data_IF_406549823131
#
_entry.id   IF_406549823131
#
_cell.length_a   1.000
_cell.length_b   1.000
_cell.length_c   1.000
_cell.angle_alpha   90.00
_cell.angle_beta   90.00
_cell.angle_gamma   90.00
#
_symmetry.space_group_name_H-M   'P 1'
#
loop_
_entity.id
_entity.type
_entity.pdbx_description
1 polymer ?
#
# COMPACT_ATOMS: atom_id res chain seq x y z
N UNK A 1 -15.54 19.76 -13.55
CA UNK A 1 -15.90 20.01 -12.04
C UNK A 1 -15.25 18.86 -11.02
N UNK A 2 -14.77 19.94 -9.53
CA UNK A 2 -13.79 18.78 -9.43
C UNK A 2 -15.20 18.30 -8.10
N UNK A 3 -15.05 16.86 -7.88
CA UNK A 3 -15.81 15.43 -6.89
C UNK A 3 -15.40 16.24 -5.87
N UNK A 4 -15.78 16.76 -4.72
CA UNK A 4 -15.61 17.65 -3.60
C UNK A 4 -16.13 16.71 -2.44
N UNK A 5 -17.42 15.90 -2.99
CA UNK A 5 -17.86 14.47 -2.31
C UNK A 5 -17.27 13.42 -2.11
N UNK A 6 -16.98 13.01 -3.19
CA UNK A 6 -15.97 11.99 -3.45
C UNK A 6 -15.09 12.05 -2.44
N UNK A 7 -14.37 13.15 -2.92
CA UNK A 7 -12.63 13.71 -2.55
C UNK A 7 -12.88 13.41 -0.64
N UNK A 8 -13.65 14.29 -0.34
CA UNK A 8 -13.95 14.08 0.89
C UNK A 8 -14.31 13.31 2.36
N UNK A 9 -15.54 12.15 1.59
CA UNK A 9 -15.42 10.43 1.69
C UNK A 9 -14.27 9.63 1.71
N UNK A 10 -13.53 9.71 0.92
CA UNK A 10 -12.15 9.21 0.39
C UNK A 10 -10.99 9.45 1.22
N UNK A 11 -11.00 10.69 1.48
CA UNK A 11 -9.92 11.50 2.19
C UNK A 11 -10.34 10.97 3.64
N UNK A 12 -11.34 11.27 4.39
CA UNK A 12 -12.41 10.51 5.29
C UNK A 12 -11.82 9.53 5.65
N UNK A 13 -11.92 8.24 4.93
CA UNK A 13 -12.30 6.90 5.00
C UNK A 13 -10.61 6.35 5.00
N UNK A 14 -9.70 7.08 3.96
CA UNK A 14 -8.51 6.66 4.51
C UNK A 14 -7.39 6.97 5.31
N UNK A 15 -8.26 8.35 6.14
CA UNK A 15 -7.60 8.39 7.27
C UNK A 15 -7.86 8.07 8.41
N UNK A 16 -8.93 7.69 8.60
CA UNK A 16 -9.82 6.88 10.01
C UNK A 16 -9.57 5.59 9.47
N UNK A 17 -8.77 5.01 8.38
CA UNK A 17 -8.93 3.92 8.47
C UNK A 17 -7.13 3.39 8.44
N UNK A 18 -6.42 4.40 8.16
CA UNK A 18 -4.90 4.09 8.32
C UNK A 18 -4.49 4.73 9.73
N UNK A 19 -5.03 5.45 10.21
CA UNK A 19 -5.14 5.78 11.83
C UNK A 19 -5.71 4.65 13.12
N UNK A 20 -6.95 4.39 12.38
CA UNK A 20 -7.06 2.92 13.36
C UNK A 20 -6.16 1.75 13.40
N UNK A 21 -5.72 1.63 12.03
CA UNK A 21 -4.62 0.76 11.95
C UNK A 21 -3.18 0.63 12.90
N UNK A 22 -2.47 1.91 12.48
CA UNK A 22 -1.78 2.16 12.87
C UNK A 22 -1.31 2.15 14.01
N UNK A 23 -2.24 2.39 14.74
CA UNK A 23 -2.86 3.03 16.28
C UNK A 23 -3.26 1.27 17.08
N UNK A 24 -3.82 0.43 16.57
CA UNK A 24 -3.60 -0.52 17.08
C UNK A 24 -2.52 -1.34 18.17
N UNK A 25 -1.43 -1.32 17.89
CA UNK A 25 -0.26 -1.79 18.82
C UNK A 25 -0.07 -0.66 19.68
N UNK A 26 -0.44 0.70 19.97
CA UNK A 26 -0.21 1.72 20.84
C UNK A 26 -1.63 1.59 21.58
N UNK A 27 -2.85 1.84 21.30
CA UNK A 27 -4.25 1.72 21.87
C UNK A 27 -5.08 0.11 22.28
N UNK A 28 -4.13 -0.82 21.65
CA UNK A 28 -4.29 -2.18 21.48
C UNK A 28 -5.92 -2.58 20.45
N UNK A 29 -5.92 -3.84 20.01
CA UNK A 29 -7.22 -4.07 19.12
C UNK A 29 -8.64 -3.96 19.92
N UNK A 30 -8.65 -4.90 21.40
CA UNK A 30 -10.43 -4.33 21.49
C UNK A 30 -9.96 -4.20 23.00
N UNK A 31 -9.31 -4.72 23.83
CA UNK A 31 -8.74 -3.97 25.23
C UNK A 31 -8.05 -2.81 25.12
N UNK A 32 -8.39 -2.02 25.93
CA UNK A 32 -7.74 -0.66 26.02
C UNK A 32 -6.09 -0.49 26.81
N UNK A 33 -5.15 0.01 25.88
CA UNK A 33 -3.74 -0.01 26.33
C UNK A 33 -3.95 1.07 27.27
N UNK A 34 -2.88 1.07 28.11
CA UNK A 34 -2.58 2.29 29.30
C UNK A 34 -2.38 3.94 28.35
N UNK A 35 -2.25 3.72 27.65
CA UNK A 35 -1.63 5.00 26.51
C UNK A 35 -2.95 5.33 25.53
N UNK A 36 -4.34 4.86 26.13
CA UNK A 36 -5.19 4.54 25.21
C UNK A 36 -5.66 6.89 25.35
N UNK A 37 -6.10 7.66 24.65
CA UNK A 37 -6.51 9.03 24.99
C UNK A 37 -7.92 8.63 25.59
N UNK A 38 -8.68 7.97 24.70
CA UNK A 38 -10.30 7.98 25.16
C UNK A 38 -10.76 6.59 24.46
N UNK A 39 -11.82 5.90 25.13
CA UNK A 39 -12.08 4.43 25.26
C UNK A 39 -13.85 4.95 24.58
N UNK A 40 -14.04 3.93 23.48
CA UNK A 40 -15.42 3.82 22.58
C UNK A 40 -16.17 2.89 23.26
N UNK A 41 -17.15 2.80 23.89
CA UNK A 41 -18.15 2.16 24.37
C UNK A 41 -16.97 1.09 25.34
N UNK A 42 -15.97 1.20 25.68
CA UNK A 42 -15.58 0.58 26.84
C UNK A 42 -14.17 -0.12 25.72
N UNK A 43 -14.03 0.07 24.44
CA UNK A 43 -13.15 -0.86 23.67
C UNK A 43 -12.36 0.61 23.01
N UNK A 44 -11.34 0.03 22.84
CA UNK A 44 -10.26 0.78 21.82
C UNK A 44 -10.28 1.72 20.80
N UNK A 45 -10.20 2.26 20.50
CA UNK A 45 -10.72 3.29 18.99
C UNK A 45 -10.23 3.00 17.83
N UNK A 46 -9.13 2.45 18.14
CA UNK A 46 -8.39 1.85 17.15
C UNK A 46 -9.07 1.00 15.98
N UNK A 47 -10.30 0.09 16.65
CA UNK A 47 -11.04 -1.12 15.65
C UNK A 47 -12.20 -0.46 15.40
N UNK A 48 -12.36 0.39 15.52
CA UNK A 48 -13.95 1.43 15.32
C UNK A 48 -13.74 2.23 13.91
N UNK A 49 -12.57 3.06 14.45
CA UNK A 49 -11.88 3.77 13.53
C UNK A 49 -11.77 3.45 12.09
N UNK A 50 -10.91 2.23 12.06
CA UNK A 50 -10.65 1.42 11.35
C UNK A 50 -11.47 0.61 10.38
N UNK A 51 -12.76 0.15 11.42
CA UNK A 51 -14.58 -0.08 10.72
C UNK A 51 -14.86 0.69 10.13
N UNK A 52 -15.20 2.00 10.95
CA UNK A 52 -15.43 3.37 9.91
C UNK A 52 -14.77 3.81 8.88
N UNK A 53 -13.47 3.87 8.50
CA UNK A 53 -12.79 4.40 7.42
C UNK A 53 -13.08 3.58 6.46
N UNK A 54 -13.37 1.99 6.65
CA UNK A 54 -13.36 0.83 5.87
C UNK A 54 -15.20 1.32 4.85
N UNK A 55 -16.05 1.22 6.12
CA UNK A 55 -17.36 0.89 5.80
C UNK A 55 -17.50 2.65 5.10
N UNK A 56 -16.81 3.78 5.12
CA UNK A 56 -16.64 4.88 4.46
C UNK A 56 -16.18 4.59 2.90
N UNK A 57 -14.75 4.28 2.73
CA UNK A 57 -14.36 3.46 1.43
C UNK A 57 -15.25 2.95 1.12
N UNK A 58 -15.96 1.72 1.05
CA UNK A 58 -16.97 1.08 0.82
C UNK A 58 -18.10 1.72 0.51
N UNK A 59 -18.55 3.11 1.02
CA UNK A 59 -19.58 3.99 0.19
C UNK A 59 -19.41 4.66 -0.26
N UNK A 60 -17.88 5.00 -1.14
CA UNK A 60 -17.62 5.44 -1.80
C UNK A 60 -17.97 4.88 -3.18
N UNK A 61 -18.00 3.59 -3.23
CA UNK A 61 -18.12 3.19 -4.49
C UNK A 61 -19.24 3.34 -5.20
N UNK A 62 -20.85 3.83 -3.89
CA UNK A 62 -21.94 3.98 -4.97
C UNK A 62 -22.52 5.45 -5.12
N UNK A 63 -21.67 6.19 -4.48
CA UNK A 63 -21.45 7.65 -4.56
C UNK A 63 -20.81 7.73 -5.84
N UNK A 64 -19.23 7.29 -6.22
CA UNK A 64 -18.85 7.74 -7.50
C UNK A 64 -19.82 7.05 -8.21
N UNK A 65 -20.32 5.93 -8.18
CA UNK A 65 -21.50 6.02 -9.93
C UNK A 65 -22.45 6.78 -9.50
N UNK A 66 -23.05 7.37 -8.61
CA UNK A 66 -23.86 8.40 -8.86
C UNK A 66 -23.41 9.51 -9.63
N UNK A 67 -22.21 10.49 -8.94
CA UNK A 67 -21.30 11.46 -9.28
C UNK A 67 -21.01 11.06 -10.88
N UNK A 68 -20.48 9.83 -11.09
CA UNK A 68 -20.44 9.64 -12.49
C UNK A 68 -21.53 9.70 -13.28
N UNK A 69 -22.73 9.14 -13.62
CA UNK A 69 -23.87 9.58 -13.98
C UNK A 69 -24.85 10.57 -13.83
N UNK A 70 -23.72 11.18 -13.06
CA UNK A 70 -24.81 13.10 -13.13
C UNK A 70 -23.65 13.90 -13.52
N UNK A 71 -22.16 13.85 -13.32
CA UNK A 71 -21.17 14.75 -13.55
C UNK A 71 -20.25 14.56 -14.86
N UNK A 72 -20.43 13.28 -14.96
CA UNK A 72 -19.25 12.62 -16.17
C UNK A 72 -17.99 12.28 -15.18
N UNK A 73 -17.43 12.92 -14.39
CA UNK A 73 -16.18 12.96 -13.75
C UNK A 73 -16.49 12.34 -12.33
N UNK A 74 -15.85 11.27 -11.72
CA UNK A 74 -15.52 10.84 -11.15
C UNK A 74 -14.07 10.16 -10.69
N UNK A 75 -14.17 10.06 -9.53
CA UNK A 75 -12.31 9.63 -9.06
C UNK A 75 -12.06 8.49 -8.95
N UNK A 76 -13.02 7.42 -9.31
CA UNK A 76 -12.62 5.86 -10.00
C UNK A 76 -13.76 5.98 -10.72
N UNK A 77 -13.56 6.32 -12.47
CA UNK A 77 -15.07 5.88 -13.15
C UNK A 77 -14.83 4.40 -13.18
N UNK A 78 -16.06 4.06 -13.49
CA UNK A 78 -16.84 2.12 -13.35
C UNK A 78 -16.12 1.81 -14.56
N UNK A 79 -15.87 2.43 -15.73
CA UNK A 79 -15.04 2.14 -17.15
C UNK A 79 -14.20 1.53 -16.67
N UNK A 80 -13.38 2.12 -15.77
CA UNK A 80 -12.02 1.76 -15.03
C UNK A 80 -11.88 0.65 -14.46
N UNK A 81 -12.44 -0.09 -13.84
CA UNK A 81 -12.59 -0.78 -12.50
C UNK A 81 -12.61 -2.37 -14.13
N UNK A 82 -13.92 -1.73 -14.89
CA UNK A 82 -14.66 -3.31 -15.49
C UNK A 82 -13.53 -3.55 -16.65
N UNK A 83 -12.35 -2.79 -16.70
CA UNK A 83 -10.95 -3.29 -17.54
C UNK A 83 -10.35 -4.39 -17.27
N UNK A 84 -10.55 -5.36 -17.34
CA UNK A 84 -9.77 -6.98 -16.69
C UNK A 84 -8.14 -6.39 -16.64
N UNK A 85 -7.66 -5.70 -17.95
CA UNK A 85 -6.04 -5.58 -17.60
C UNK A 85 -5.73 -4.52 -16.24
N UNK A 86 -6.40 -3.21 -16.08
CA UNK A 86 -6.68 -2.60 -15.05
C UNK A 86 -6.26 -2.82 -13.66
N UNK A 87 -7.88 -4.07 -13.52
CA UNK A 87 -8.19 -4.50 -12.20
C UNK A 87 -6.73 -5.36 -12.27
N UNK A 88 -6.15 -6.36 -13.18
CA UNK A 88 -4.79 -7.15 -12.86
C UNK A 88 -3.90 -6.41 -12.46
N UNK A 89 -3.63 -4.82 -13.13
CA UNK A 89 -2.41 -4.10 -12.49
C UNK A 89 -3.08 -3.83 -11.13
N UNK A 90 -4.21 -3.09 -10.72
CA UNK A 90 -4.05 -2.82 -9.29
C UNK A 90 -3.56 -3.89 -8.54
N UNK A 91 -4.21 -5.14 -8.90
CA UNK A 91 -4.30 -6.14 -7.50
C UNK A 91 -2.87 -6.47 -7.67
N UNK A 92 -1.68 -6.53 -9.08
CA UNK A 92 0.05 -6.72 -9.01
C UNK A 92 0.68 -5.79 -8.54
N UNK A 93 0.12 -4.68 -7.96
CA UNK A 93 0.72 -3.40 -7.57
C UNK A 93 0.16 -3.63 -6.18
N UNK A 94 -1.34 -3.68 -5.74
CA UNK A 94 -1.10 -3.68 -4.45
C UNK A 94 -0.57 -4.89 -3.69
N UNK A 95 -0.54 -5.88 -4.14
CA UNK A 95 0.52 -6.93 -3.69
C UNK A 95 2.28 -6.63 -3.75
N UNK A 96 2.45 -6.15 -4.13
CA UNK A 96 3.96 -5.47 -4.71
C UNK A 96 4.02 -4.26 -3.22
N UNK A 97 3.39 -3.90 -3.04
CA UNK A 97 3.28 -2.54 -2.13
C UNK A 97 3.19 -3.54 -0.97
N UNK A 98 2.33 -4.42 -1.04
CA UNK A 98 2.25 -4.84 0.43
C UNK A 98 3.77 -5.93 0.82
N UNK A 99 4.26 -6.50 -0.46
CA UNK A 99 5.39 -6.79 0.00
C UNK A 99 6.55 -6.26 0.27
N UNK A 100 6.75 -4.78 0.37
CA UNK A 100 7.19 -3.94 0.31
C UNK A 100 6.98 -3.24 1.63
N UNK A 101 6.21 -3.06 2.14
CA UNK A 101 5.80 -2.94 3.41
C UNK A 101 5.95 -3.93 4.66
N UNK A 102 5.41 -5.31 4.16
CA UNK A 102 6.46 -6.20 4.93
C UNK A 102 7.76 -6.46 5.19
N UNK A 103 8.72 -6.06 4.42
CA UNK A 103 9.88 -6.32 3.97
C UNK A 103 10.69 -5.19 4.80
N UNK A 104 10.13 -4.14 4.63
CA UNK A 104 10.12 -2.56 5.50
C UNK A 104 9.92 -3.11 6.96
N UNK A 105 9.66 -3.42 7.38
CA UNK A 105 8.64 -3.58 9.08
C UNK A 105 9.48 -4.75 9.23
N UNK A 106 10.18 -5.79 8.54
CA UNK A 106 10.62 -7.16 9.40
C UNK A 106 11.76 -6.90 8.94
N UNK A 107 12.78 -6.55 7.53
CA UNK A 107 13.99 -6.57 7.49
C UNK A 107 14.66 -5.75 8.17
N UNK A 108 14.39 -4.60 8.51
CA UNK A 108 15.06 -3.33 9.16
C UNK A 108 15.18 -3.81 10.41
N UNK A 109 13.91 -4.10 11.29
CA UNK A 109 14.39 -4.34 12.73
C UNK A 109 15.44 -5.46 12.74
N UNK A 110 15.22 -6.40 11.71
CA UNK A 110 16.08 -8.03 11.88
C UNK A 110 17.45 -7.85 11.75
N UNK A 111 17.59 -7.00 10.66
CA UNK A 111 19.21 -6.27 10.50
C UNK A 111 19.85 -5.49 11.40
N UNK A 112 19.16 -4.62 12.14
CA UNK A 112 19.86 -3.79 13.12
C UNK A 112 20.02 -4.88 14.08
N UNK A 113 18.95 -5.46 15.24
CA UNK A 113 18.92 -5.81 16.18
C UNK A 113 19.37 -7.28 16.29
N UNK A 114 19.75 -8.17 15.42
CA UNK A 114 20.02 -9.30 15.15
C UNK A 114 21.11 -9.63 14.34
N UNK A 115 21.05 -9.36 13.13
CA UNK A 115 22.41 -9.39 12.42
C UNK A 115 23.84 -7.72 12.66
N UNK A 116 23.14 -6.83 13.90
CA UNK A 116 24.18 -5.87 14.24
C UNK A 116 24.72 -5.14 13.32
N UNK A 117 23.38 -4.72 11.82
CA UNK A 117 24.32 -4.08 11.31
C UNK A 117 24.20 -2.29 11.89
N UNK A 118 25.07 -1.80 11.82
CA UNK A 118 25.29 0.09 11.73
C UNK A 118 23.99 0.74 10.86
N UNK A 119 23.69 1.94 11.15
CA UNK A 119 22.88 2.71 10.38
C UNK A 119 23.26 3.18 8.97
N UNK A 120 24.54 3.12 9.08
CA UNK A 120 25.57 3.75 7.73
C UNK A 120 25.12 2.44 6.86
N UNK A 121 25.52 1.10 7.48
CA UNK A 121 25.29 -0.07 6.43
C UNK A 121 23.68 -0.05 5.58
N UNK A 122 22.85 0.07 6.40
CA UNK A 122 21.57 0.21 5.94
C UNK A 122 21.33 1.23 5.56
N UNK A 123 21.83 2.38 5.15
CA UNK A 123 21.96 3.47 4.10
C UNK A 123 22.74 2.83 3.13
N UNK A 124 23.57 2.29 2.92
CA UNK A 124 24.31 1.83 1.72
C UNK A 124 23.60 0.70 1.02
N UNK A 125 22.80 0.07 1.88
CA UNK A 125 21.84 -1.12 1.23
C UNK A 125 21.05 -0.63 0.61
N UNK A 126 20.29 0.52 0.74
CA UNK A 126 18.91 1.43 0.87
C UNK A 126 18.97 1.99 -1.10
N UNK A 127 20.86 2.24 -0.69
CA UNK A 127 20.92 2.61 -2.02
C UNK A 127 21.53 1.88 -3.31
N UNK A 128 21.85 0.87 -2.82
CA UNK A 128 21.83 -0.68 -3.65
C UNK A 128 20.73 -0.98 -4.37
N UNK A 129 19.55 -1.46 -3.03
CA UNK A 129 18.19 -1.16 -4.55
C UNK A 129 17.50 -0.49 -4.37
N UNK A 130 17.88 1.45 -4.19
CA UNK A 130 17.27 2.49 -5.05
C UNK A 130 17.59 2.33 -6.46
N UNK A 131 19.30 2.98 -6.28
CA UNK A 131 20.06 2.79 -7.65
C UNK A 131 19.59 2.07 -8.85
N UNK A 132 19.24 1.07 -8.82
CA UNK A 132 18.53 0.16 -9.74
C UNK A 132 17.40 0.32 -10.27
N UNK A 133 16.52 0.32 -8.97
CA UNK A 133 14.74 0.98 -9.20
C UNK A 133 14.70 2.04 -10.07
N UNK A 134 15.89 2.89 -9.56
CA UNK A 134 15.72 4.44 -10.72
C UNK A 134 16.17 3.74 -11.58
N UNK A 135 17.08 3.51 -12.42
CA UNK A 135 17.71 3.05 -13.64
C UNK A 135 16.68 2.27 -14.46
N UNK A 136 16.04 1.27 -14.05
CA UNK A 136 14.89 0.44 -14.51
C UNK A 136 13.67 1.39 -14.82
N UNK A 137 13.48 2.44 -13.98
CA UNK A 137 12.19 3.11 -13.57
C UNK A 137 12.06 4.06 -14.60
N UNK A 138 13.33 4.65 -15.19
CA UNK A 138 13.59 5.66 -16.10
C UNK A 138 14.18 5.27 -17.81
N UNK A 139 14.62 3.91 -17.29
CA UNK A 139 14.93 2.98 -18.83
C UNK A 139 14.34 2.18 -19.51
N UNK A 140 13.72 1.72 -18.70
CA UNK A 140 12.12 0.82 -19.64
C UNK A 140 11.48 1.55 -20.47
N UNK A 141 11.04 2.38 -19.92
CA UNK A 141 9.77 3.60 -20.71
C UNK A 141 10.73 4.01 -22.11
N UNK A 142 12.08 4.03 -21.70
CA UNK A 142 12.77 5.32 -22.35
C UNK A 142 13.73 4.33 -23.50
N UNK A 143 14.00 2.79 -23.34
CA UNK A 143 14.61 1.65 -24.43
C UNK A 143 13.33 1.13 -25.07
N UNK A 144 12.76 0.68 -24.47
CA UNK A 144 11.92 -0.19 -24.65
C UNK A 144 10.26 -0.10 -24.80
N UNK A 145 10.05 1.09 -25.51
CA UNK A 145 8.82 1.83 -25.46
C UNK A 145 7.52 1.34 -25.95
N UNK A 146 7.75 -0.09 -26.97
CA UNK A 146 6.90 -1.34 -27.11
C UNK A 146 7.08 -2.39 -26.65
N UNK A 147 7.51 -2.60 -25.27
CA UNK A 147 7.73 -3.56 -24.61
C UNK A 147 6.58 -4.16 -24.30
N UNK A 148 6.06 -5.40 -24.42
CA UNK A 148 4.81 -5.66 -23.86
C UNK A 148 4.77 -5.60 -22.50
N UNK A 149 3.86 -4.75 -21.72
CA UNK A 149 3.70 -4.41 -19.91
C UNK A 149 3.50 -5.86 -19.32
N UNK A 150 2.78 -7.05 -19.99
CA UNK A 150 2.56 -8.05 -19.47
C UNK A 150 3.86 -9.14 -19.47
N UNK A 151 4.77 -8.72 -20.11
CA UNK A 151 5.71 -9.25 -20.17
C UNK A 151 7.25 -9.10 -19.28
N UNK A 152 7.39 -7.65 -18.66
CA UNK A 152 8.10 -6.63 -18.36
C UNK A 152 7.35 -7.46 -16.97
N UNK A 153 6.14 -6.94 -16.18
CA UNK A 153 6.16 -7.31 -15.21
C UNK A 153 6.35 -9.39 -14.89
N UNK A 154 6.32 -9.99 -15.63
CA UNK A 154 6.49 -11.28 -15.55
C UNK A 154 7.71 -11.79 -15.02
N UNK A 155 8.63 -10.98 -15.96
CA UNK A 155 10.13 -10.87 -15.75
C UNK A 155 10.74 -10.44 -14.79
N UNK A 156 9.94 -8.85 -14.24
CA UNK A 156 10.37 -8.51 -12.91
C UNK A 156 10.05 -9.42 -11.67
N UNK A 157 8.87 -10.24 -11.81
CA UNK A 157 8.58 -11.30 -10.26
C UNK A 157 9.21 -12.42 -10.54
N UNK A 158 9.67 -12.80 -11.76
CA UNK A 158 10.53 -13.76 -11.70
C UNK A 158 11.96 -13.60 -11.08
N UNK A 159 12.83 -12.29 -11.84
CA UNK A 159 13.47 -11.95 -10.87
C UNK A 159 13.39 -11.41 -9.30
N UNK A 160 12.88 -10.94 -8.81
CA UNK A 160 12.33 -10.82 -7.69
C UNK A 160 12.15 -12.56 -6.53
N UNK A 161 11.62 -13.22 -7.32
CA UNK A 161 11.55 -14.46 -6.69
C UNK A 161 13.10 -15.44 -6.70
N UNK A 162 13.56 -15.36 -7.94
CA UNK A 162 15.25 -15.86 -7.80
C UNK A 162 15.54 -15.05 -6.72
N UNK A 163 15.71 -13.63 -6.55
CA UNK A 163 16.47 -13.19 -5.31
C UNK A 163 15.93 -13.72 -4.31
N UNK A 164 15.46 -14.31 -3.82
CA UNK A 164 14.90 -14.38 -2.46
C UNK A 164 15.19 -15.82 -2.20
N UNK A 165 15.35 -16.36 -3.25
CA UNK A 165 16.67 -18.01 -2.55
C UNK A 165 17.19 -17.89 -2.19
N UNK A 166 18.72 -17.01 -2.81
CA UNK A 166 19.51 -17.09 -1.98
C UNK A 166 19.37 -16.36 -0.42
N UNK A 167 18.47 -15.42 -0.48
CA UNK A 167 17.84 -14.68 0.72
C UNK A 167 17.85 -15.87 1.69
N UNK A 168 17.06 -16.82 1.79
CA UNK A 168 16.75 -18.02 1.97
C UNK A 168 17.77 -18.98 2.80
N UNK A 169 18.29 -19.44 1.67
CA UNK A 169 19.65 -20.17 2.24
C UNK A 169 21.03 -19.15 3.18
N UNK A 170 20.92 -18.00 3.46
CA UNK A 170 21.84 -17.16 3.95
C UNK A 170 21.18 -17.18 5.26
N UNK A 171 20.21 -16.65 5.50
CA UNK A 171 19.79 -16.80 7.21
C UNK A 171 19.87 -18.54 7.65
#
# INVERSE_FOLDING_TARGET
>A
KFDGLGTGIAATGLFLFLVGLSRISAWGLIEPFAECPFTIFGISPALPMAILGLILLVILVPVEKRVEQKNGIALLPQSFLKTPQLRAGLVASAITFFFMGVQAILLSPYLQLVAGWSPVLMGVMALAVGIPTFIFSLGIPQFMPNANPRRVIQVGYIVMACAFIPMAFSL
#
